data_IF_224158377770
#
_entry.id   IF_224158377770
#
_cell.length_a   1.000
_cell.length_b   1.000
_cell.length_c   1.000
_cell.angle_alpha   90.00
_cell.angle_beta   90.00
_cell.angle_gamma   90.00
#
_symmetry.space_group_name_H-M   'P 1'
#
loop_
_entity.id
_entity.type
_entity.pdbx_description
1 polymer ?
#
# COMPACT_ATOMS: atom_id res chain seq x y z
N UNK A 1 12.75 -2.86 0.95
CA UNK A 1 11.52 -2.52 0.75
C UNK A 1 9.89 -3.16 1.50
N UNK A 2 8.70 -2.48 1.92
CA UNK A 2 7.82 -2.75 2.72
C UNK A 2 6.40 -3.04 2.09
N UNK A 3 5.40 -3.94 2.04
CA UNK A 3 4.57 -4.48 1.60
C UNK A 3 3.35 -4.47 2.48
N UNK A 4 1.82 -3.50 1.76
CA UNK A 4 0.92 -3.96 2.61
C UNK A 4 -0.46 -3.67 1.87
N UNK A 5 -1.04 -3.59 2.14
CA UNK A 5 -2.56 -3.60 1.54
C UNK A 5 -3.79 -2.93 2.00
N UNK A 6 -4.87 -1.82 1.26
CA UNK A 6 -5.30 -0.72 1.74
C UNK A 6 -6.34 -0.55 0.87
N UNK A 7 -7.51 -0.66 2.06
CA UNK A 7 -9.12 -0.37 1.16
C UNK A 7 -9.02 1.41 1.10
N UNK A 8 -9.64 2.00 0.13
CA UNK A 8 -10.35 3.34 -0.01
C UNK A 8 -11.73 3.51 -0.18
N UNK A 9 -12.59 3.81 0.88
CA UNK A 9 -13.56 3.72 0.79
C UNK A 9 -14.79 5.15 0.24
N UNK A 10 -15.55 5.05 -0.49
CA UNK A 10 -16.88 5.90 -1.34
C UNK A 10 -17.02 6.80 -0.06
N UNK A 11 -17.46 6.28 1.28
CA UNK A 11 -18.42 6.72 2.83
C UNK A 11 -17.48 7.63 3.36
N UNK A 12 -17.30 9.10 2.90
CA UNK A 12 -17.01 10.11 3.54
C UNK A 12 -16.39 9.80 5.07
N UNK A 13 -14.71 9.62 5.39
CA UNK A 13 -14.55 9.31 6.77
C UNK A 13 -14.18 10.52 6.96
N UNK A 14 -14.68 11.08 8.51
CA UNK A 14 -14.33 12.53 9.05
C UNK A 14 -13.94 12.28 10.07
N UNK A 15 -13.18 13.11 10.36
CA UNK A 15 -11.47 13.17 11.07
C UNK A 15 -11.78 14.69 11.74
N UNK A 16 -11.17 15.43 12.72
CA UNK A 16 -10.55 16.09 13.46
C UNK A 16 -10.12 17.28 12.50
N UNK A 17 -10.62 18.67 12.41
CA UNK A 17 -9.87 19.35 11.26
C UNK A 17 -9.69 21.14 12.57
N UNK A 18 -9.30 21.78 11.74
CA UNK A 18 -9.25 23.26 12.29
C UNK A 18 -10.59 24.03 11.34
N UNK A 19 -11.35 24.21 12.48
CA UNK A 19 -12.77 25.26 11.87
C UNK A 19 -13.38 26.26 13.03
N UNK A 20 -13.82 27.16 12.22
CA UNK A 20 -13.91 28.47 12.65
C UNK A 20 -14.83 28.12 14.14
N UNK A 21 -14.69 28.98 15.39
CA UNK A 21 -15.22 28.21 16.81
C UNK A 21 -16.64 28.61 16.58
N UNK A 22 -17.66 27.63 17.04
CA UNK A 22 -18.98 27.50 17.10
C UNK A 22 -19.40 27.17 15.98
N UNK A 23 -18.64 26.65 14.79
CA UNK A 23 -19.48 25.77 13.53
C UNK A 23 -19.21 24.97 14.15
N UNK A 24 -20.46 24.17 13.07
CA UNK A 24 -20.90 22.43 13.00
C UNK A 24 -20.61 22.23 11.27
N UNK A 25 -19.33 21.99 10.73
CA UNK A 25 -19.24 21.67 9.40
C UNK A 25 -20.03 20.59 9.30
N UNK A 26 -20.34 20.06 8.29
CA UNK A 26 -20.99 18.86 8.19
C UNK A 26 -20.33 18.55 6.21
N UNK A 27 -20.18 17.36 6.33
CA UNK A 27 -19.80 16.60 4.88
C UNK A 27 -20.96 15.85 4.62
N UNK A 28 -21.00 15.64 3.66
CA UNK A 28 -21.90 14.69 2.64
C UNK A 28 -20.79 13.46 2.76
N UNK A 29 -21.46 12.67 2.59
CA UNK A 29 -21.69 10.98 3.05
C UNK A 29 -22.35 10.34 1.47
N UNK A 30 -21.33 9.46 0.71
CA UNK A 30 -22.17 8.36 -0.24
C UNK A 30 -22.70 6.97 0.81
N UNK A 31 -24.20 7.13 -0.08
CA UNK A 31 -25.27 6.09 0.41
C UNK A 31 -24.90 4.52 0.70
N UNK A 32 -23.24 4.06 -0.36
CA UNK A 32 -23.11 3.09 -0.70
C UNK A 32 -21.90 2.98 -0.16
N UNK A 33 -21.88 1.33 -0.27
CA UNK A 33 -20.37 0.24 0.59
C UNK A 33 -19.17 0.21 -0.66
N UNK A 34 -18.90 0.82 -1.62
CA UNK A 34 -17.89 0.30 -2.59
C UNK A 34 -16.60 1.08 -2.07
N UNK A 35 -15.96 0.45 -2.53
CA UNK A 35 -14.12 0.42 -2.55
C UNK A 35 -13.36 0.33 -3.29
N UNK A 36 -12.25 1.06 -3.51
CA UNK A 36 -10.85 0.67 -4.11
C UNK A 36 -9.84 -0.47 -3.57
N UNK A 37 -9.21 -1.15 -3.82
CA UNK A 37 -8.28 -1.93 -3.43
C UNK A 37 -6.72 -1.85 -3.65
N UNK A 38 -5.34 -1.76 -3.10
CA UNK A 38 -4.58 -1.24 -3.78
C UNK A 38 -3.28 -2.19 -2.84
N UNK A 39 -2.26 -2.97 -3.44
CA UNK A 39 -1.56 -3.72 -2.62
C UNK A 39 -0.13 -2.15 -3.08
N UNK A 40 0.34 -1.99 -1.85
CA UNK A 40 1.44 -1.27 -2.27
C UNK A 40 3.04 -1.67 -1.79
N UNK A 41 4.08 -1.19 -1.83
CA UNK A 41 5.26 -1.42 -2.00
C UNK A 41 6.02 0.24 -1.81
N UNK A 42 6.61 0.48 -0.93
CA UNK A 42 7.14 1.28 -0.69
C UNK A 42 9.17 0.82 -0.54
N UNK A 43 9.62 1.46 -0.90
CA UNK A 43 11.53 1.57 -1.13
C UNK A 43 11.29 2.86 0.13
N UNK A 44 11.78 2.74 1.00
CA UNK A 44 12.13 3.90 2.17
C UNK A 44 13.21 4.93 1.83
N UNK A 45 14.62 3.89 1.41
CA UNK A 45 15.87 4.35 1.03
C UNK A 45 15.45 5.60 -0.32
N UNK A 46 15.02 5.23 -1.38
CA UNK A 46 14.46 6.45 -2.04
C UNK A 46 13.37 7.45 -1.70
N UNK A 47 12.43 6.45 -1.02
CA UNK A 47 10.84 7.02 -1.06
C UNK A 47 10.33 7.26 -2.06
N UNK A 48 10.26 5.65 -2.96
CA UNK A 48 9.51 5.46 -4.41
C UNK A 48 8.49 4.65 -3.54
N UNK A 49 7.21 4.96 -4.30
CA UNK A 49 5.89 3.80 -4.22
C UNK A 49 5.20 3.40 -5.17
N UNK A 50 5.48 2.22 -4.99
CA UNK A 50 4.42 1.47 -6.65
C UNK A 50 3.52 0.87 -5.80
N UNK A 51 2.29 0.87 -6.94
CA UNK A 51 1.00 0.21 -6.55
C UNK A 51 0.37 -0.76 -7.51
N UNK A 52 -0.51 -1.84 -7.40
CA UNK A 52 -1.03 -2.34 -7.94
C UNK A 52 -2.64 -2.45 -7.51
N UNK A 53 -3.71 -3.08 -8.22
CA UNK A 53 -4.95 -2.24 -7.94
C UNK A 53 -5.68 -3.82 -8.39
N UNK A 54 -5.36 -5.11 -7.21
CA UNK A 54 -6.17 -5.93 -7.20
C UNK A 54 -7.46 -6.10 -7.23
N UNK A 55 -8.21 -6.81 -8.00
CA UNK A 55 -9.96 -7.12 -7.36
C UNK A 55 -9.97 -7.76 -5.92
N UNK A 56 -9.09 -8.61 -5.33
CA UNK A 56 -9.27 -9.14 -4.00
C UNK A 56 -7.89 -9.35 -3.40
N UNK A 57 -7.67 -9.41 -2.59
CA UNK A 57 -6.48 -9.84 -1.58
C UNK A 57 -6.63 -11.23 -1.30
N UNK A 58 -5.74 -11.89 -2.22
CA UNK A 58 -5.09 -13.66 -1.67
C UNK A 58 -3.89 -13.70 -2.16
N UNK A 59 -3.44 -15.05 -1.64
CA UNK A 59 -1.93 -15.72 -2.19
C UNK A 59 -1.71 -15.19 -3.86
N UNK A 60 -3.18 -15.16 -4.84
CA UNK A 60 -2.48 -15.17 -5.91
C UNK A 60 -2.47 -14.16 -6.43
N UNK A 61 -2.86 -12.79 -5.94
CA UNK A 61 -3.08 -11.40 -6.24
C UNK A 61 -1.95 -11.17 -5.52
N UNK A 62 -1.14 -11.34 -3.88
CA UNK A 62 -0.19 -11.04 -3.77
C UNK A 62 1.18 -11.42 -4.53
N UNK A 63 1.18 -12.38 -5.02
CA UNK A 63 2.44 -13.53 -6.19
C UNK A 63 1.99 -12.42 -7.35
N UNK A 64 1.06 -11.58 -7.93
CA UNK A 64 0.87 -10.76 -9.31
C UNK A 64 1.30 -9.65 -9.18
N UNK A 65 0.83 -9.21 -7.51
CA UNK A 65 1.65 -7.94 -7.48
C UNK A 65 3.14 -7.97 -7.06
N UNK A 66 3.95 -8.59 -6.50
CA UNK A 66 4.54 -9.00 -6.74
C UNK A 66 5.76 -8.96 -7.76
N UNK A 67 5.07 -9.74 -8.71
CA UNK A 67 6.00 -9.45 -10.20
C UNK A 67 5.77 -8.38 -10.75
N UNK A 68 4.69 -7.71 -11.00
CA UNK A 68 4.01 -6.65 -10.99
C UNK A 68 5.51 -5.39 -10.71
N UNK A 69 5.33 -5.45 -9.05
CA UNK A 69 6.67 -4.80 -8.85
C UNK A 69 8.18 -5.08 -9.50
N UNK A 70 8.56 -6.26 -9.32
CA UNK A 70 9.48 -6.62 -9.73
C UNK A 70 10.15 -6.43 -11.54
N UNK A 71 8.66 -6.45 -12.08
CA UNK A 71 8.91 -5.67 -13.76
C UNK A 71 8.97 -4.59 -13.52
N UNK A 72 8.83 -3.76 -12.73
CA UNK A 72 8.97 -2.06 -13.14
C UNK A 72 9.91 -2.00 -12.46
N UNK A 73 10.32 -2.49 -11.42
CA UNK A 73 11.97 -2.78 -10.73
C UNK A 73 12.61 -3.84 -10.43
N UNK A 74 13.22 -4.10 -11.20
CA UNK A 74 14.28 -5.51 -11.39
C UNK A 74 15.10 -5.24 -10.39
N UNK A 75 15.06 -6.58 -9.43
CA UNK A 75 16.73 -6.67 -8.56
C UNK A 75 17.98 -6.33 -9.42
N UNK A 76 18.77 -5.32 -8.65
CA UNK A 76 19.92 -5.12 -9.21
C UNK A 76 20.94 -7.03 -9.53
N UNK A 77 21.51 -6.48 -10.49
CA UNK A 77 22.84 -8.25 -10.73
C UNK A 77 23.29 -8.68 -9.19
N UNK A 78 22.83 -9.84 -8.80
CA UNK A 78 23.50 -10.20 -7.31
C UNK A 78 22.80 -10.10 -6.85
N UNK A 79 21.64 -9.09 -6.52
CA UNK A 79 21.32 -8.99 -5.10
C UNK A 79 19.38 -9.22 -4.98
N UNK A 80 19.34 -9.10 -4.27
CA UNK A 80 17.79 -9.50 -3.69
C UNK A 80 16.70 -7.90 -2.99
N UNK A 81 15.68 -7.99 -3.02
CA UNK A 81 14.61 -7.51 -2.67
C UNK A 81 14.40 -8.06 -1.21
N UNK A 82 15.21 -7.27 0.12
CA UNK A 82 14.10 -7.50 1.62
C UNK A 82 12.76 -7.31 1.22
N UNK A 83 12.08 -8.20 1.02
CA UNK A 83 10.43 -8.16 1.28
C UNK A 83 9.95 -8.14 2.52
N UNK A 84 9.71 -6.78 3.19
CA UNK A 84 8.83 -7.01 4.65
C UNK A 84 7.53 -7.05 4.31
N UNK A 85 6.92 -7.85 4.88
CA UNK A 85 5.50 -7.89 4.77
C UNK A 85 4.79 -8.21 6.34
N UNK A 86 3.38 -8.00 6.66
CA UNK A 86 2.94 -8.88 7.79
C UNK A 86 2.78 -10.05 7.46
N UNK A 87 1.62 -10.04 8.77
CA UNK A 87 1.21 -12.27 8.69
C UNK A 87 0.45 -12.38 8.28
N UNK A 88 -0.43 -11.80 7.64
CA UNK A 88 -2.06 -12.18 6.81
C UNK A 88 -1.73 -13.40 6.36
N UNK A 89 -2.82 -14.23 6.39
CA UNK A 89 -3.34 -15.21 6.08
C UNK A 89 -2.80 -15.88 4.87
N UNK A 90 -2.91 -14.25 3.83
CA UNK A 90 -2.58 -14.61 2.56
C UNK A 90 -1.10 -14.43 2.08
N UNK A 91 -0.27 -13.45 2.80
CA UNK A 91 1.28 -13.35 2.52
C UNK A 91 2.01 -14.78 3.46
N UNK A 92 1.44 -15.36 4.57
CA UNK A 92 1.95 -16.59 4.92
C UNK A 92 1.79 -17.60 4.09
N UNK A 93 1.13 -17.82 3.20
CA UNK A 93 0.68 -18.52 2.08
C UNK A 93 1.75 -18.72 0.88
N UNK A 94 1.83 -17.13 0.74
CA UNK A 94 2.95 -16.60 -0.67
C UNK A 94 3.91 -17.41 0.19
N UNK A 95 4.59 -17.05 1.04
CA UNK A 95 5.88 -17.20 1.76
C UNK A 95 6.33 -18.45 1.84
N UNK A 96 5.36 -19.50 2.31
CA UNK A 96 5.48 -20.72 2.34
C UNK A 96 5.20 -21.42 0.73
N UNK A 97 5.00 -21.15 -0.41
CA UNK A 97 4.76 -21.41 -1.54
C UNK A 97 6.01 -21.35 -2.10
N UNK A 98 6.52 -19.98 -2.03
CA UNK A 98 8.06 -19.44 -2.62
C UNK A 98 9.42 -20.10 -1.97
N UNK A 99 9.39 -20.27 -0.82
CA UNK A 99 10.52 -20.36 0.13
C UNK A 99 10.17 -21.68 0.66
N UNK A 100 9.33 -22.02 1.18
CA UNK A 100 9.58 -23.53 1.29
C UNK A 100 8.79 -24.56 0.79
N UNK A 101 8.16 -24.48 -0.08
CA UNK A 101 7.76 -25.79 -1.24
C UNK A 101 8.17 -25.38 -2.43
N UNK A 102 9.04 -24.24 -2.30
CA UNK A 102 9.87 -24.19 -3.37
C UNK A 102 8.82 -24.73 -5.27
N UNK A 103 7.91 -24.15 -5.13
CA UNK A 103 7.51 -24.60 -6.53
C UNK A 103 7.94 -23.81 -7.60
N UNK A 104 8.01 -24.65 -8.53
CA UNK A 104 9.26 -23.90 -9.40
C UNK A 104 8.43 -22.60 -10.24
N UNK A 105 7.32 -22.73 -10.59
CA UNK A 105 7.07 -21.81 -11.09
C UNK A 105 6.54 -20.14 -10.31
N UNK A 106 7.53 -20.03 -9.22
CA UNK A 106 8.12 -19.10 -8.47
C UNK A 106 9.25 -18.70 -8.29
N UNK A 107 10.25 -19.39 -8.83
CA UNK A 107 11.58 -19.27 -9.24
C UNK A 107 11.72 -18.02 -8.97
N UNK A 108 11.19 -16.98 -10.02
CA UNK A 108 11.07 -15.51 -10.53
C UNK A 108 11.25 -14.75 -9.14
N UNK A 109 10.16 -15.06 -8.24
CA UNK A 109 10.15 -13.91 -7.05
C UNK A 109 11.20 -14.77 -6.41
N UNK A 110 11.17 -16.24 -5.86
CA UNK A 110 12.67 -16.77 -5.07
C UNK A 110 14.14 -16.32 -5.41
N UNK A 111 14.73 -16.10 -6.24
CA UNK A 111 15.26 -15.31 -7.55
C UNK A 111 15.41 -14.10 -6.82
N UNK A 112 14.49 -13.25 -7.20
CA UNK A 112 14.34 -11.56 -7.10
C UNK A 112 13.87 -10.93 -5.41
N UNK A 113 13.89 -11.90 -4.49
CA UNK A 113 12.99 -11.72 -3.42
C UNK A 113 13.61 -12.96 -1.85
N UNK A 114 13.55 -12.00 -0.92
CA UNK A 114 13.94 -12.36 -0.22
C UNK A 114 12.76 -11.70 1.15
N UNK A 115 11.62 -12.91 1.57
CA UNK A 115 11.08 -12.28 2.87
C UNK A 115 11.36 -12.43 3.68
N UNK A 116 10.79 -11.48 4.54
CA UNK A 116 10.85 -10.88 6.35
C UNK A 116 9.77 -10.26 6.97
N UNK A 117 8.99 -11.32 7.83
CA UNK A 117 7.99 -10.82 8.63
C UNK A 117 8.36 -10.11 9.41
N UNK A 118 7.12 -9.06 9.67
CA UNK A 118 7.10 -8.20 10.51
C UNK A 118 6.31 -9.20 12.00
N UNK A 119 7.14 -8.44 13.15
CA UNK A 119 5.87 -9.42 14.30
C UNK A 119 5.00 -8.93 14.24
N UNK A 120 4.33 -9.96 14.52
CA UNK A 120 2.41 -10.00 14.86
C UNK A 120 2.47 -8.62 15.61
N UNK A 121 0.95 -8.10 15.33
CA UNK A 121 0.32 -6.39 15.68
C UNK A 121 1.34 -5.45 15.90
N UNK A 122 2.44 -5.15 14.64
CA UNK A 122 3.40 -4.24 15.10
C UNK A 122 2.88 -3.69 13.96
N UNK A 123 2.31 -2.46 13.99
CA UNK A 123 2.03 -1.71 12.04
C UNK A 123 3.06 -0.71 12.20
N UNK A 124 3.34 -0.32 13.47
CA UNK A 124 4.44 0.87 13.13
C UNK A 124 5.78 0.61 12.82
N UNK A 125 6.22 -1.07 12.79
CA UNK A 125 6.67 -1.22 12.20
C UNK A 125 7.02 -1.33 10.75
N UNK A 126 5.88 -0.84 10.13
CA UNK A 126 5.46 -1.02 8.54
C UNK A 126 5.30 0.10 7.84
N UNK A 127 6.79 1.13 7.56
CA UNK A 127 6.88 2.33 6.72
C UNK A 127 5.62 2.61 5.82
N UNK A 128 5.01 1.52 5.59
CA UNK A 128 3.99 1.79 4.05
C UNK A 128 2.31 2.47 5.18
N UNK A 129 2.09 1.95 6.09
CA UNK A 129 0.92 2.54 6.94
C UNK A 129 1.24 3.97 6.70
N UNK A 130 2.44 4.67 7.00
CA UNK A 130 2.67 6.38 7.21
C UNK A 130 2.23 6.64 5.65
N UNK A 131 2.07 6.02 4.87
CA UNK A 131 1.30 6.23 3.36
C UNK A 131 0.28 6.49 3.12
N UNK A 132 -0.55 5.31 3.92
CA UNK A 132 -1.61 5.07 3.81
C UNK A 132 -2.49 6.09 4.89
N UNK A 133 -1.79 6.48 6.12
CA UNK A 133 -1.96 7.87 6.84
C UNK A 133 -2.33 9.23 6.17
N UNK A 134 -1.30 9.31 5.63
CA UNK A 134 -0.78 10.64 4.97
C UNK A 134 -2.45 10.84 3.48
N UNK A 135 -1.99 9.88 2.92
CA UNK A 135 -3.19 9.85 1.73
C UNK A 135 -4.31 10.16 2.25
N UNK A 136 -4.70 9.81 3.01
CA UNK A 136 -6.45 9.64 3.86
C UNK A 136 -6.40 10.93 4.51
N UNK A 137 -5.18 11.24 5.00
CA UNK A 137 -5.24 12.71 5.38
C UNK A 137 -5.36 14.10 4.61
N UNK A 138 -4.54 13.74 3.52
CA UNK A 138 -4.43 14.87 2.42
C UNK A 138 -5.65 14.76 1.49
N UNK A 139 -5.99 13.25 1.01
CA UNK A 139 -7.10 13.26 -0.44
C UNK A 139 -8.02 12.61 0.03
N UNK A 140 -9.02 11.80 1.31
CA UNK A 140 -10.12 11.56 1.05
C UNK A 140 -10.73 11.41 2.38
N UNK A 141 -9.95 12.00 3.68
CA UNK A 141 -10.88 12.51 4.80
C UNK A 141 -11.65 13.83 4.75
N UNK A 142 -12.72 13.88 5.19
CA UNK A 142 -13.48 15.00 5.24
C UNK A 142 -13.63 14.91 3.95
N UNK A 143 -13.72 14.37 2.59
CA UNK A 143 -13.95 15.00 1.34
C UNK A 143 -15.30 13.71 0.91
N UNK A 144 -16.18 14.43 0.44
CA UNK A 144 -16.81 13.95 -0.48
C UNK A 144 -16.83 13.24 -1.79
N UNK A 145 -17.11 12.10 -2.31
CA UNK A 145 -16.81 11.70 -3.73
C UNK A 145 -18.46 11.16 -4.44
N UNK A 146 -18.33 11.43 -5.37
CA UNK A 146 -19.91 11.69 -5.93
C UNK A 146 -19.81 10.41 -6.96
N UNK A 147 -18.81 9.54 -7.16
CA UNK A 147 -18.47 8.16 -7.82
C UNK A 147 -17.16 7.20 -7.31
N UNK A 148 -17.45 6.32 -7.30
CA UNK A 148 -15.98 5.53 -6.82
C UNK A 148 -14.58 5.81 -8.02
N UNK A 149 -15.03 5.85 -9.23
CA UNK A 149 -14.26 6.66 -10.20
C UNK A 149 -13.68 7.98 -9.87
N UNK A 150 -14.07 8.92 -9.24
CA UNK A 150 -13.32 10.41 -8.71
C UNK A 150 -12.63 10.17 -7.87
N UNK A 151 -13.12 9.15 -6.52
CA UNK A 151 -12.67 8.55 -5.63
C UNK A 151 -10.93 7.58 -6.12
N UNK A 152 -11.09 7.13 -7.03
CA UNK A 152 -9.87 6.25 -7.81
C UNK A 152 -8.85 7.29 -8.34
N UNK A 153 -9.51 8.16 -8.90
CA UNK A 153 -8.82 9.23 -9.71
C UNK A 153 -7.82 10.10 -8.81
N UNK A 154 -8.50 10.41 -7.74
CA UNK A 154 -8.09 10.81 -6.64
C UNK A 154 -6.81 10.19 -6.01
N UNK A 155 -7.02 9.02 -5.71
CA UNK A 155 -6.20 8.43 -5.04
C UNK A 155 -5.32 8.10 -5.82
N UNK A 156 -4.85 7.34 -7.36
CA UNK A 156 -4.35 7.44 -8.22
C UNK A 156 -3.52 8.06 -8.42
N UNK A 157 -3.79 9.85 -8.27
CA UNK A 157 -2.82 10.91 -8.35
C UNK A 157 -1.67 11.36 -7.23
N UNK A 158 -3.00 10.76 -6.10
CA UNK A 158 -1.41 11.15 -5.08
C UNK A 158 -0.10 9.74 -5.04
N UNK A 159 -1.04 8.87 -5.68
CA UNK A 159 0.77 7.82 -5.55
C UNK A 159 1.37 7.76 -6.82
N UNK A 160 0.80 8.37 -8.01
CA UNK A 160 0.87 8.50 -9.36
C UNK A 160 2.98 9.40 -8.62
N UNK A 161 2.10 10.78 -7.80
CA UNK A 161 2.96 12.14 -7.75
C UNK A 161 4.50 11.14 -6.53
N UNK A 162 4.04 9.82 -5.90
CA UNK A 162 5.37 9.29 -5.25
C UNK A 162 6.48 7.71 -6.35
N UNK A 163 5.65 7.86 -7.34
CA UNK A 163 6.00 6.58 -8.30
C UNK A 163 7.39 7.05 -8.40
N UNK A 164 7.85 8.33 -8.51
CA UNK A 164 9.48 8.82 -8.68
C UNK A 164 9.88 9.11 -7.09
N UNK A 165 11.46 9.07 -7.08
CA UNK A 165 12.10 9.36 -6.08
C UNK A 165 11.65 10.36 -5.35
N UNK A 166 11.60 10.76 -4.12
CA UNK A 166 10.76 11.65 -3.20
C UNK A 166 11.49 11.76 -1.96
N UNK A 167 11.65 12.91 -1.83
CA UNK A 167 12.32 13.02 -0.60
C UNK A 167 11.26 13.10 0.71
N UNK A 168 10.23 13.71 0.62
CA UNK A 168 9.05 13.46 1.71
C UNK A 168 8.73 12.43 2.00
N UNK A 169 8.47 11.74 1.15
CA UNK A 169 8.13 10.04 1.41
C UNK A 169 9.32 9.63 1.99
N UNK A 170 10.72 9.88 1.60
CA UNK A 170 11.68 9.19 2.07
C UNK A 170 11.93 9.62 3.95
N UNK A 171 11.24 10.91 3.73
CA UNK A 171 11.84 11.29 5.39
C UNK A 171 10.48 10.33 6.41
N UNK A 172 9.28 10.55 5.69
CA UNK A 172 8.05 9.96 6.15
C UNK A 172 8.06 8.77 6.22
N UNK A 173 8.59 7.82 5.90
CA UNK A 173 9.37 6.07 5.61
C UNK A 173 10.76 5.95 6.78
N UNK A 174 11.04 6.85 6.83
CA UNK A 174 12.29 7.17 7.69
C UNK A 174 12.28 6.11 9.08
N UNK A 175 12.79 5.59 9.71
CA UNK A 175 12.84 4.87 10.91
C UNK A 175 13.12 6.23 11.84
N UNK A 176 12.72 6.42 12.82
CA UNK A 176 13.46 7.25 13.98
C UNK A 176 14.19 6.59 15.33
#
# INVERSE_FOLDING_TARGET
MYQDEVHFQIQTTITSGWFKKGSAPKVKSFPGRFKTSYSGFVIPESGQLFTAKPEKFNYETTIDSIRSFLSAHPAPEGKRYALVMDNAPWHKKTMRLVEKEMLPEYSDIRESVTFIKLPPYSPDLNPIEQVWRITRKENTHNVFFASLSVLETTVDSAFDAWAMPNAQLRTLCSFK
#
